data_IF_056738387350
#
_entry.id   IF_056738387350
#
_cell.length_a   1.000
_cell.length_b   1.000
_cell.length_c   1.000
_cell.angle_alpha   90.00
_cell.angle_beta   90.00
_cell.angle_gamma   90.00
#
_symmetry.space_group_name_H-M   'P 1'
#
loop_
_entity.id
_entity.type
_entity.pdbx_description
1 polymer ?
#
# COMPACT_ATOMS: atom_id res chain seq x y z
N UNK A 1 -11.56 49.00 24.43
CA UNK A 1 -12.13 47.88 24.75
C UNK A 1 -13.07 46.86 23.47
N UNK A 2 -12.20 45.67 23.56
CA UNK A 2 -12.37 44.70 22.40
C UNK A 2 -12.39 43.58 22.80
N UNK A 3 -13.74 42.88 22.76
CA UNK A 3 -13.44 41.82 24.13
C UNK A 3 -13.32 40.56 23.03
N UNK A 4 -11.92 39.73 23.05
CA UNK A 4 -11.31 39.16 22.67
C UNK A 4 -12.09 37.75 23.44
N UNK A 5 -13.04 36.99 21.86
CA UNK A 5 -13.68 36.12 21.83
C UNK A 5 -12.51 35.23 22.12
N UNK A 6 -12.67 34.29 23.19
CA UNK A 6 -11.85 32.90 23.41
C UNK A 6 -12.55 32.18 23.58
N UNK A 7 -12.93 31.64 22.54
CA UNK A 7 -13.16 30.20 21.94
C UNK A 7 -12.35 29.67 22.62
N UNK A 8 -12.16 28.76 23.65
CA UNK A 8 -11.30 27.90 24.56
C UNK A 8 -11.26 26.92 23.55
N UNK A 9 -9.86 26.78 22.93
CA UNK A 9 -9.89 25.47 22.13
C UNK A 9 -9.75 24.48 22.79
N UNK A 10 -10.44 23.31 22.48
CA UNK A 10 -10.46 22.04 23.21
C UNK A 10 -9.88 20.72 22.87
N UNK A 11 -9.29 19.63 23.17
CA UNK A 11 -8.71 18.33 22.44
C UNK A 11 -10.13 18.11 21.26
N UNK A 12 -11.36 18.08 21.58
CA UNK A 12 -12.35 17.27 20.85
C UNK A 12 -12.31 18.24 19.17
N UNK A 13 -11.91 19.48 19.11
CA UNK A 13 -11.17 20.18 17.71
C UNK A 13 -10.29 19.37 16.82
N UNK A 14 -9.70 18.47 17.43
CA UNK A 14 -8.44 17.72 17.02
C UNK A 14 -8.86 16.26 16.95
N UNK A 15 -10.55 15.82 17.39
CA UNK A 15 -10.85 14.71 17.31
C UNK A 15 -10.77 13.81 16.20
N UNK A 16 -10.89 14.50 15.26
CA UNK A 16 -10.98 14.18 13.57
C UNK A 16 -9.26 13.54 13.50
N UNK A 17 -8.49 13.56 13.79
CA UNK A 17 -7.07 13.31 13.69
C UNK A 17 -6.32 12.54 14.33
N UNK A 18 -7.71 11.47 15.36
CA UNK A 18 -7.22 10.78 16.13
C UNK A 18 -7.65 9.46 16.15
N UNK A 19 -7.36 8.35 16.78
CA UNK A 19 -7.73 6.89 16.19
C UNK A 19 -8.79 6.67 17.71
N UNK A 20 -10.19 5.86 17.35
CA UNK A 20 -10.62 5.46 18.40
C UNK A 20 -10.25 5.43 19.74
N UNK A 21 -9.03 4.50 20.39
CA UNK A 21 -8.19 4.45 21.29
C UNK A 21 -8.26 5.78 21.58
N UNK A 22 -7.18 6.33 20.86
CA UNK A 22 -6.80 7.81 21.87
C UNK A 22 -7.85 8.83 22.08
N UNK A 23 -8.66 9.07 21.47
CA UNK A 23 -10.42 9.77 21.69
C UNK A 23 -10.81 8.63 22.85
N UNK A 24 -11.11 7.42 23.14
CA UNK A 24 -11.50 6.99 24.76
C UNK A 24 -10.38 7.03 25.71
N UNK A 25 -9.28 7.39 25.31
CA UNK A 25 -8.23 8.05 26.17
C UNK A 25 -8.43 9.11 27.00
N UNK A 26 -8.94 10.26 26.26
CA UNK A 26 -9.44 11.47 26.06
C UNK A 26 -10.38 11.61 26.87
N UNK A 27 -11.37 10.85 26.78
CA UNK A 27 -12.20 10.90 27.16
C UNK A 27 -12.58 10.35 28.76
N UNK A 28 -11.75 9.51 29.34
CA UNK A 28 -11.15 8.67 30.48
C UNK A 28 -10.85 10.17 31.10
N UNK A 29 -9.79 10.39 30.82
CA UNK A 29 -8.88 11.82 31.36
C UNK A 29 -9.48 13.31 31.71
N UNK A 30 -10.83 13.24 30.84
CA UNK A 30 -11.41 14.46 30.63
C UNK A 30 -11.59 15.37 32.12
N UNK A 31 -11.33 15.16 33.48
CA UNK A 31 -11.55 15.48 34.63
C UNK A 31 -10.02 16.05 34.87
N UNK A 32 -8.72 15.71 33.93
CA UNK A 32 -7.27 16.44 33.84
C UNK A 32 -7.42 17.78 33.20
N UNK A 33 -6.51 18.19 33.74
CA UNK A 33 -6.17 19.79 33.12
C UNK A 33 -6.49 19.81 31.65
N UNK A 34 -7.73 21.06 31.52
CA UNK A 34 -8.07 21.35 29.88
C UNK A 34 -6.89 21.04 28.61
N UNK A 35 -5.87 22.09 29.10
CA UNK A 35 -4.83 22.60 28.45
C UNK A 35 -4.04 20.96 28.13
N UNK A 36 -3.67 20.36 29.22
CA UNK A 36 -3.25 19.13 28.86
C UNK A 36 -3.40 18.03 28.20
N UNK A 37 -4.70 17.73 28.31
CA UNK A 37 -5.62 17.15 26.92
C UNK A 37 -5.39 17.55 25.23
N UNK A 38 -5.52 19.27 25.53
CA UNK A 38 -5.05 19.69 24.25
C UNK A 38 -3.81 18.99 23.23
N UNK A 39 -2.81 19.45 24.48
CA UNK A 39 -1.50 19.09 23.92
C UNK A 39 -1.19 17.73 23.75
N UNK A 40 -1.69 17.07 24.57
CA UNK A 40 -1.76 15.48 24.38
C UNK A 40 -2.01 15.15 22.82
N UNK A 41 -3.25 15.67 22.69
CA UNK A 41 -4.13 15.30 22.01
C UNK A 41 -3.72 15.88 20.23
N UNK A 42 -3.12 17.17 20.33
CA UNK A 42 -1.95 17.20 19.32
C UNK A 42 -0.92 16.88 18.73
N UNK A 43 -0.23 16.25 19.71
CA UNK A 43 1.12 15.67 19.88
C UNK A 43 0.53 14.05 19.19
N UNK A 44 -0.15 13.29 19.35
CA UNK A 44 -0.85 12.34 19.14
C UNK A 44 -1.65 12.47 17.82
N UNK A 45 -2.36 13.39 17.37
CA UNK A 45 -2.80 13.99 16.22
C UNK A 45 -1.42 14.18 14.85
N UNK A 46 -0.48 14.54 15.61
CA UNK A 46 1.26 14.85 14.61
C UNK A 46 1.40 13.68 14.38
N UNK A 47 1.72 12.99 15.35
CA UNK A 47 2.35 11.51 15.75
C UNK A 47 1.60 9.99 14.49
N UNK A 48 -0.07 10.45 14.47
CA UNK A 48 -0.69 9.87 13.18
C UNK A 48 -0.92 10.40 12.03
N UNK A 49 -0.47 11.47 12.01
CA UNK A 49 -0.49 12.28 10.69
C UNK A 49 0.99 11.86 9.72
N UNK A 50 2.27 11.90 10.60
CA UNK A 50 3.58 11.26 10.72
C UNK A 50 3.73 10.02 10.15
N UNK A 51 2.66 8.99 10.54
CA UNK A 51 2.54 7.63 10.55
C UNK A 51 1.51 7.52 8.87
N UNK A 52 1.00 8.37 8.82
CA UNK A 52 -0.29 8.04 7.67
C UNK A 52 0.45 8.52 6.57
N UNK A 53 1.52 7.77 6.02
CA UNK A 53 1.79 8.04 4.53
C UNK A 53 1.13 7.90 3.74
N UNK A 54 0.95 9.56 2.73
CA UNK A 54 0.03 9.48 1.34
C UNK A 54 -0.18 8.33 0.61
N UNK A 55 0.97 7.61 1.07
CA UNK A 55 1.04 6.07 0.29
C UNK A 55 0.14 5.24 0.63
N UNK A 56 -0.10 4.77 1.83
CA UNK A 56 -1.03 3.88 2.50
C UNK A 56 -2.68 4.20 1.99
N UNK A 57 -2.92 4.92 1.55
CA UNK A 57 -4.07 5.01 0.88
C UNK A 57 -4.21 4.91 -0.84
N UNK A 58 -2.98 4.23 -1.33
CA UNK A 58 -2.87 4.21 -2.37
C UNK A 58 -3.21 2.34 -2.18
N UNK A 59 -4.10 2.08 -2.99
CA UNK A 59 -4.53 0.73 -2.90
C UNK A 59 -3.85 -0.32 -4.09
N UNK A 60 -3.92 -1.29 -3.19
CA UNK A 60 -2.93 -2.92 -4.28
C UNK A 60 -3.23 -3.01 -5.31
N UNK A 61 -2.86 -2.63 -6.55
CA UNK A 61 -3.07 -2.93 -8.05
C UNK A 61 -3.98 -4.22 -8.09
N UNK A 62 -5.03 -4.37 -8.94
CA UNK A 62 -6.15 -5.72 -8.98
C UNK A 62 -5.07 -6.80 -9.65
N UNK A 63 -5.20 -7.84 -8.76
CA UNK A 63 -4.56 -8.89 -9.46
C UNK A 63 -3.21 -9.18 -8.99
N UNK A 64 -2.81 -8.03 -8.18
CA UNK A 64 -1.69 -8.23 -7.18
C UNK A 64 -1.74 -9.63 -6.40
N UNK A 65 -1.10 -10.54 -5.90
CA UNK A 65 -0.69 -11.57 -4.74
C UNK A 65 -0.01 -11.14 -3.36
N UNK A 66 0.98 -10.12 -3.98
CA UNK A 66 1.77 -9.61 -2.79
C UNK A 66 2.92 -8.39 -3.65
N UNK A 67 2.02 -6.87 -2.94
CA UNK A 67 3.40 -5.81 -2.52
C UNK A 67 4.15 -6.11 -2.17
N UNK A 68 5.34 -4.98 -2.34
CA UNK A 68 6.36 -4.95 -1.71
C UNK A 68 6.16 -3.50 -1.17
N UNK A 69 7.60 -3.16 -0.11
CA UNK A 69 7.41 -1.53 0.16
C UNK A 69 7.29 -0.74 -0.42
N UNK A 70 7.08 0.28 -0.47
CA UNK A 70 7.62 1.90 -1.47
C UNK A 70 9.01 2.27 -0.92
N UNK A 71 9.13 2.82 -2.13
CA UNK A 71 10.43 2.67 -2.82
C UNK A 71 10.15 4.16 -3.80
N UNK A 72 11.96 5.14 -3.21
CA UNK A 72 12.14 6.53 -3.94
C UNK A 72 12.94 6.32 -5.32
N UNK A 73 12.29 6.68 -6.70
CA UNK A 73 13.83 6.56 -7.85
C UNK A 73 13.20 7.84 -8.26
N UNK A 74 13.17 9.02 -8.64
CA UNK A 74 12.18 10.08 -9.22
C UNK A 74 11.00 10.35 -8.32
N UNK A 75 10.08 9.25 -8.51
CA UNK A 75 9.12 9.14 -7.74
C UNK A 75 8.99 7.82 -7.26
N UNK A 76 7.79 8.12 -6.07
CA UNK A 76 7.38 7.17 -5.43
C UNK A 76 6.75 6.05 -5.66
N UNK A 77 7.24 4.48 -5.71
CA UNK A 77 7.09 3.34 -6.69
C UNK A 77 6.98 2.12 -5.46
N UNK A 78 6.36 0.96 -5.55
CA UNK A 78 6.09 -0.18 -5.10
C UNK A 78 6.17 -1.19 -6.51
N UNK A 79 6.82 -2.52 -6.41
CA UNK A 79 6.88 -3.54 -6.84
C UNK A 79 5.91 -4.67 -6.35
N UNK A 80 5.08 -5.33 -7.50
CA UNK A 80 4.15 -6.71 -7.29
C UNK A 80 4.48 -7.65 -7.75
N UNK A 81 3.74 -8.97 -7.28
CA UNK A 81 3.95 -10.08 -7.55
C UNK A 81 2.49 -10.68 -7.81
N UNK A 82 1.82 -10.51 -8.93
CA UNK A 82 0.50 -11.14 -9.57
C UNK A 82 0.81 -12.90 -9.44
N UNK A 83 -0.42 -13.52 -9.99
CA UNK A 83 -0.11 -15.09 -10.30
C UNK A 83 0.88 -15.76 -10.79
N UNK A 84 1.40 -16.66 -10.38
CA UNK A 84 2.61 -17.36 -10.59
C UNK A 84 1.66 -19.34 -11.46
N UNK A 85 2.32 -19.57 -12.30
CA UNK A 85 2.14 -20.60 -13.37
C UNK A 85 3.18 -21.20 -13.77
N UNK A 86 3.20 -23.00 -13.45
CA UNK A 86 4.39 -23.67 -13.78
C UNK A 86 4.05 -24.00 -14.99
N UNK A 87 5.50 -24.03 -15.74
CA UNK A 87 5.46 -24.94 -17.21
C UNK A 87 6.93 -25.57 -17.38
N UNK A 88 6.46 -26.49 -16.95
CA UNK A 88 7.58 -27.53 -16.72
C UNK A 88 8.47 -27.58 -15.49
N UNK A 89 10.25 -27.63 -16.19
CA UNK A 89 10.80 -26.41 -15.27
C UNK A 89 11.16 -25.14 -14.66
N UNK A 90 9.94 -24.34 -15.86
CA UNK A 90 10.11 -22.82 -15.60
C UNK A 90 9.25 -22.57 -14.66
N UNK A 91 9.12 -20.96 -14.44
CA UNK A 91 8.01 -20.52 -13.48
C UNK A 91 7.47 -19.21 -14.54
N UNK A 92 6.09 -19.00 -14.60
CA UNK A 92 5.63 -17.55 -15.54
C UNK A 92 5.12 -16.99 -13.97
N UNK A 93 5.95 -15.94 -13.94
CA UNK A 93 4.38 -14.66 -12.79
C UNK A 93 4.49 -13.40 -13.95
N UNK A 94 3.61 -13.03 -13.39
CA UNK A 94 2.91 -11.39 -13.60
C UNK A 94 3.58 -10.66 -12.75
N UNK A 95 4.81 -10.04 -12.77
CA UNK A 95 5.07 -9.10 -12.39
C UNK A 95 4.70 -7.22 -12.29
N UNK A 96 4.78 -6.38 -11.73
CA UNK A 96 4.78 -5.09 -11.85
C UNK A 96 5.36 -3.91 -10.98
N UNK A 97 4.70 -2.64 -11.66
CA UNK A 97 5.24 -1.94 -10.67
C UNK A 97 4.13 -0.85 -10.73
N UNK A 98 3.85 0.06 -9.41
CA UNK A 98 2.80 0.91 -9.20
C UNK A 98 3.40 1.99 -8.90
N UNK A 99 2.56 2.98 -9.15
CA UNK A 99 3.50 4.44 -9.04
C UNK A 99 2.24 5.22 -8.11
N UNK A 100 2.64 5.92 -7.15
CA UNK A 100 1.58 6.94 -6.03
C UNK A 100 0.84 7.52 -6.72
N UNK A 101 0.60 7.48 -7.73
CA UNK A 101 -0.75 8.42 -8.45
C UNK A 101 -1.15 6.99 -8.80
N UNK A 102 -1.36 6.17 -8.72
CA UNK A 102 -2.17 4.61 -8.47
C UNK A 102 -2.15 4.27 -9.86
N UNK A 103 -1.07 4.23 -10.72
CA UNK A 103 -0.98 4.15 -12.33
C UNK A 103 -0.28 2.83 -12.15
N UNK A 104 -0.38 1.65 -13.08
CA UNK A 104 0.42 0.49 -12.65
C UNK A 104 1.01 -0.01 -14.17
N UNK A 105 1.90 -0.83 -14.27
CA UNK A 105 2.82 -0.94 -15.60
C UNK A 105 2.81 -2.13 -14.64
N UNK A 106 2.80 -3.67 -16.13
CA UNK A 106 2.68 -5.12 -15.93
C UNK A 106 4.04 -5.66 -16.58
N UNK A 107 4.26 -6.45 -16.34
CA UNK A 107 5.56 -7.68 -17.54
C UNK A 107 5.00 -9.20 -16.87
N UNK A 108 5.34 -10.12 -18.09
CA UNK A 108 5.72 -11.25 -17.59
C UNK A 108 7.13 -11.49 -17.00
N UNK A 109 7.31 -12.40 -16.44
CA UNK A 109 8.64 -12.95 -15.57
C UNK A 109 8.95 -14.41 -15.67
N UNK A 110 9.66 -14.69 -16.47
CA UNK A 110 9.69 -16.48 -16.58
C UNK A 110 11.01 -16.70 -15.79
N UNK A 111 11.07 -17.48 -15.19
CA UNK A 111 12.54 -17.71 -14.09
C UNK A 111 12.58 -19.58 -14.11
N UNK A 112 13.52 -20.11 -14.86
CA UNK A 112 14.38 -21.31 -15.00
C UNK A 112 15.73 -21.55 -14.69
N UNK A 113 16.38 -22.44 -14.10
CA UNK A 113 17.58 -22.87 -14.08
C UNK A 113 18.40 -22.98 -15.26
N UNK A 114 17.43 -23.84 -16.08
CA UNK A 114 18.28 -24.30 -17.23
C UNK A 114 17.28 -24.42 -18.44
N UNK A 115 17.13 -22.91 -19.16
CA UNK A 115 16.70 -22.40 -20.38
C UNK A 115 16.96 -23.14 -21.24
N UNK A 116 18.48 -23.58 -21.81
CA UNK A 116 18.96 -24.39 -22.73
C UNK A 116 18.55 -25.99 -23.02
N UNK A 117 17.63 -26.57 -21.71
CA UNK A 117 17.56 -27.97 -21.96
C UNK A 117 16.07 -28.67 -21.94
N UNK A 118 15.44 -27.18 -22.66
CA UNK A 118 13.95 -27.68 -22.51
C UNK A 118 13.77 -28.65 -23.58
N UNK A 119 12.88 -30.10 -23.72
CA UNK A 119 12.64 -30.80 -24.26
C UNK A 119 11.28 -30.46 -24.62
N UNK A 120 10.68 -31.27 -25.82
CA UNK A 120 9.68 -30.94 -26.91
C UNK A 120 8.26 -30.67 -26.04
N UNK A 121 7.93 -31.41 -24.79
CA UNK A 121 7.32 -31.62 -23.83
C UNK A 121 6.79 -30.05 -23.03
N UNK A 122 8.20 -30.18 -22.04
CA UNK A 122 8.61 -28.64 -21.75
C UNK A 122 7.97 -27.56 -22.29
N UNK A 123 8.81 -27.70 -23.62
CA UNK A 123 8.61 -26.26 -24.40
C UNK A 123 7.46 -25.79 -24.88
N UNK A 124 6.75 -26.98 -24.79
CA UNK A 124 4.73 -26.75 -24.73
C UNK A 124 4.33 -26.50 -23.70
N UNK A 125 4.80 -26.62 -22.51
CA UNK A 125 4.05 -26.58 -21.22
C UNK A 125 4.19 -24.97 -21.13
N UNK A 126 5.73 -24.65 -21.03
CA UNK A 126 6.03 -23.24 -20.95
C UNK A 126 5.22 -22.58 -22.12
N UNK A 127 5.24 -22.35 -23.56
CA UNK A 127 4.05 -22.35 -24.06
C UNK A 127 2.51 -21.66 -23.41
N UNK A 128 1.96 -23.26 -23.04
CA UNK A 128 0.88 -22.71 -22.91
C UNK A 128 0.85 -21.90 -21.51
N UNK A 129 1.84 -22.31 -20.47
CA UNK A 129 1.80 -21.20 -18.88
C UNK A 129 2.08 -19.49 -19.31
N UNK A 130 3.00 -19.20 -20.58
CA UNK A 130 2.85 -17.62 -20.95
C UNK A 130 1.50 -17.21 -22.02
N UNK A 131 0.98 -18.12 -22.56
CA UNK A 131 -0.40 -17.94 -23.34
C UNK A 131 -1.36 -17.21 -22.37
N UNK A 132 -1.36 -18.57 -21.05
CA UNK A 132 -2.68 -18.10 -19.90
C UNK A 132 -2.19 -16.28 -19.52
N UNK A 133 -0.45 -16.49 -19.04
CA UNK A 133 -0.26 -15.52 -18.34
C UNK A 133 -0.70 -14.20 -19.26
N UNK A 134 -0.53 -13.96 -20.59
CA UNK A 134 -0.88 -12.69 -21.38
C UNK A 134 -2.16 -12.27 -22.01
N UNK A 135 -2.92 -14.04 -21.53
CA UNK A 135 -4.62 -13.74 -21.40
C UNK A 135 -4.91 -13.04 -20.15
N UNK A 136 -4.36 -13.14 -18.91
CA UNK A 136 -4.64 -12.93 -18.06
C UNK A 136 -3.94 -10.96 -18.06
N UNK A 137 -2.85 -10.47 -18.48
CA UNK A 137 -2.20 -9.40 -18.66
C UNK A 137 -3.92 -8.63 -19.20
N UNK A 138 -3.50 -9.18 -20.50
CA UNK A 138 -4.70 -7.69 -21.28
C UNK A 138 -6.24 -8.35 -20.47
N UNK A 139 -6.51 -8.94 -19.27
CA UNK A 139 -7.91 -8.85 -18.92
C UNK A 139 -7.47 -7.55 -17.92
N UNK A 140 -6.30 -7.81 -16.88
CA UNK A 140 -5.50 -6.66 -16.13
C UNK A 140 -5.42 -5.32 -16.72
N UNK A 141 -5.18 -5.06 -18.37
CA UNK A 141 -5.15 -3.69 -18.79
C UNK A 141 -6.65 -2.56 -18.68
#
# INVERSE_FOLDING_TARGET
>A
MTTSDSTTQTWRDVADQLTAAQIAQLERLEHDEPQTLLEMARQWAADNEATASPLDAVAPPTGAVRTFGWQRDGNWFRDFKGTLRQGGLARVEICGRQEADGSTRRWISVHTRHLDALDAPAARELAAALTAAADELEWLA
#
